data_IF_607218498413
#
_entry.id   IF_607218498413
#
_cell.length_a   1.000
_cell.length_b   1.000
_cell.length_c   1.000
_cell.angle_alpha   90.00
_cell.angle_beta   90.00
_cell.angle_gamma   90.00
#
_symmetry.space_group_name_H-M   'P 1'
#
loop_
_entity.id
_entity.type
_entity.pdbx_description
1 polymer ?
#
# COMPACT_ATOMS: atom_id res chain seq x y z
N UNK A 1 41.81 28.98 19.14
CA UNK A 1 41.23 29.88 17.79
C UNK A 1 41.66 29.29 15.98
N UNK A 2 40.32 29.18 15.57
CA UNK A 2 40.95 28.09 14.64
C UNK A 2 40.22 26.53 14.54
N UNK A 3 39.06 26.00 14.27
CA UNK A 3 38.33 25.96 13.42
C UNK A 3 37.75 24.90 13.00
N UNK A 4 37.15 23.98 13.01
CA UNK A 4 36.83 22.75 12.58
C UNK A 4 35.64 22.77 12.78
N UNK A 5 34.60 23.68 11.75
CA UNK A 5 32.92 23.69 11.44
C UNK A 5 33.29 21.64 10.85
N UNK A 6 32.20 20.71 11.52
CA UNK A 6 31.78 19.88 11.01
C UNK A 6 30.50 19.75 10.62
N UNK A 7 30.34 20.91 9.31
CA UNK A 7 29.10 21.44 8.57
C UNK A 7 28.76 20.07 8.16
N UNK A 8 27.67 19.21 8.69
CA UNK A 8 27.01 18.12 8.04
C UNK A 8 25.86 19.03 7.71
N UNK A 9 25.76 18.69 6.28
CA UNK A 9 24.52 19.24 5.88
C UNK A 9 23.44 18.87 6.66
N UNK A 10 22.50 19.80 6.93
CA UNK A 10 21.15 19.31 7.29
C UNK A 10 20.01 18.25 6.41
N UNK A 11 19.78 17.59 6.85
CA UNK A 11 19.15 16.70 6.19
C UNK A 11 17.78 17.24 5.70
N UNK A 12 17.28 18.65 6.29
CA UNK A 12 16.01 19.25 6.14
C UNK A 12 16.51 20.52 4.83
N UNK A 13 17.64 20.43 4.30
CA UNK A 13 17.85 21.54 3.60
C UNK A 13 17.77 20.57 2.40
N UNK A 14 17.87 19.07 2.03
CA UNK A 14 18.02 18.37 1.07
C UNK A 14 16.98 18.00 0.83
N UNK A 15 16.08 17.85 1.61
CA UNK A 15 14.49 17.49 1.41
C UNK A 15 13.77 19.28 1.23
N UNK A 16 14.00 20.56 1.78
CA UNK A 16 13.92 21.08 1.43
C UNK A 16 13.77 21.92 -0.64
N UNK A 17 14.78 21.11 -0.73
CA UNK A 17 15.27 21.39 -1.89
C UNK A 17 14.25 20.54 -3.20
N UNK A 18 13.65 19.50 -3.19
CA UNK A 18 13.25 18.89 -3.59
C UNK A 18 11.18 18.72 -3.08
N UNK A 19 11.35 19.78 -2.28
CA UNK A 19 9.99 20.24 -1.72
C UNK A 19 8.68 20.82 -2.91
N UNK A 20 9.40 21.63 -3.80
CA UNK A 20 8.69 22.14 -4.70
C UNK A 20 8.09 20.74 -6.11
N UNK A 21 8.44 19.60 -6.23
CA UNK A 21 8.23 18.69 -6.75
C UNK A 21 7.26 17.31 -6.00
N UNK A 22 7.10 17.78 -4.61
CA UNK A 22 6.13 16.91 -4.08
C UNK A 22 5.47 17.30 -2.86
N UNK A 23 4.41 16.71 -2.01
CA UNK A 23 3.78 17.26 -1.04
C UNK A 23 4.38 17.89 0.10
N UNK A 24 4.10 18.44 0.63
CA UNK A 24 3.54 18.77 2.22
C UNK A 24 3.61 17.19 3.15
N UNK A 25 2.87 16.41 2.89
CA UNK A 25 2.96 14.82 3.57
C UNK A 25 4.40 14.24 3.48
N UNK A 26 4.65 14.14 2.06
CA UNK A 26 6.09 13.36 1.67
C UNK A 26 7.20 14.30 2.84
N UNK A 27 7.43 15.96 2.73
CA UNK A 27 8.17 16.08 3.68
C UNK A 27 8.08 15.87 5.00
N UNK A 28 6.83 15.70 6.03
CA UNK A 28 6.68 15.42 7.13
C UNK A 28 6.92 13.56 7.36
N UNK A 29 6.48 13.16 6.16
CA UNK A 29 6.65 11.62 6.78
C UNK A 29 8.36 11.20 6.04
N UNK A 30 8.57 12.23 5.44
CA UNK A 30 10.53 12.24 4.93
C UNK A 30 11.17 12.20 6.51
N UNK A 31 10.87 13.53 7.38
CA UNK A 31 11.44 13.87 8.43
C UNK A 31 11.02 13.04 9.48
N UNK A 32 9.73 12.24 9.40
CA UNK A 32 9.16 11.62 10.73
C UNK A 32 10.03 10.13 10.81
N UNK A 33 10.05 8.98 9.23
CA UNK A 33 10.64 8.08 9.33
C UNK A 33 12.54 8.54 10.03
N UNK A 34 13.12 9.59 9.68
CA UNK A 34 14.52 10.13 10.05
C UNK A 34 14.27 9.84 11.48
N UNK A 35 13.85 10.73 11.74
CA UNK A 35 13.74 10.95 13.08
C UNK A 35 13.50 9.60 14.05
N UNK A 36 12.60 8.60 13.80
CA UNK A 36 12.28 7.29 14.10
C UNK A 36 13.73 6.68 14.16
N UNK A 37 14.01 6.59 12.61
CA UNK A 37 15.13 5.84 12.34
C UNK A 37 16.53 6.22 13.47
N UNK A 38 16.52 7.36 13.90
CA UNK A 38 17.73 7.65 14.97
C UNK A 38 17.33 7.41 15.78
N UNK A 39 16.18 8.22 16.99
CA UNK A 39 15.49 7.61 18.08
C UNK A 39 15.13 7.36 18.48
N UNK A 40 13.94 6.12 17.90
CA UNK A 40 13.00 5.17 18.11
C UNK A 40 13.99 3.94 18.77
N UNK A 41 14.02 3.35 19.79
CA UNK A 41 12.12 3.29 20.35
C UNK A 41 11.88 3.97 21.61
N UNK A 42 12.75 4.70 22.05
CA UNK A 42 12.47 5.40 23.58
C UNK A 42 12.28 6.51 23.32
N UNK A 43 11.48 7.55 24.08
CA UNK A 43 10.97 8.67 23.78
C UNK A 43 11.86 9.44 24.66
N UNK A 44 12.57 9.35 25.31
CA UNK A 44 13.80 10.55 25.92
C UNK A 44 14.81 10.31 24.97
N UNK A 45 15.24 9.68 24.03
CA UNK A 45 16.14 10.17 23.10
C UNK A 45 16.00 11.43 22.35
N UNK A 46 14.83 11.67 22.00
CA UNK A 46 14.42 13.02 20.96
C UNK A 46 14.50 13.50 21.71
N UNK A 47 16.02 14.77 21.03
CA UNK A 47 16.41 16.46 20.96
C UNK A 47 14.86 16.74 21.38
N UNK A 48 15.00 17.93 23.02
CA UNK A 48 13.89 18.77 23.37
C UNK A 48 13.37 19.36 22.30
N UNK A 49 14.08 19.74 21.41
CA UNK A 49 13.32 20.86 20.23
C UNK A 49 12.35 20.31 18.98
N UNK A 50 12.97 18.78 18.79
CA UNK A 50 12.02 18.05 18.14
C UNK A 50 11.08 17.53 18.76
N UNK A 51 10.55 17.37 19.68
CA UNK A 51 9.06 16.94 20.92
C UNK A 51 7.95 17.97 20.04
N UNK A 52 7.98 18.86 20.01
CA UNK A 52 6.73 19.82 19.58
C UNK A 52 6.25 19.70 18.37
N UNK A 53 7.39 18.96 17.21
CA UNK A 53 7.47 18.92 15.98
C UNK A 53 6.87 17.46 15.63
N UNK A 54 7.71 16.08 16.67
CA UNK A 54 7.46 14.88 16.74
C UNK A 54 5.71 14.99 17.37
N UNK A 55 5.26 15.37 17.64
CA UNK A 55 3.89 15.67 18.07
C UNK A 55 3.13 15.98 16.59
N UNK A 56 3.20 17.03 16.02
CA UNK A 56 2.57 17.35 15.10
C UNK A 56 2.58 17.12 13.74
N UNK A 57 4.44 15.77 13.48
CA UNK A 57 4.28 15.24 12.56
C UNK A 57 3.41 13.79 12.87
N UNK A 58 3.72 13.11 13.95
CA UNK A 58 2.56 12.34 14.09
C UNK A 58 0.82 12.22 14.40
N UNK A 59 0.24 13.42 14.48
CA UNK A 59 -1.21 14.05 14.07
C UNK A 59 -0.89 14.42 13.00
N UNK A 60 0.00 14.80 11.92
CA UNK A 60 -0.75 15.28 10.29
C UNK A 60 -0.65 13.62 9.95
N UNK A 61 0.16 13.24 10.16
CA UNK A 61 0.33 11.51 9.74
C UNK A 61 -1.13 10.43 9.75
N UNK A 62 -1.50 10.82 11.02
CA UNK A 62 -2.32 10.02 11.52
C UNK A 62 -2.17 8.92 12.02
N UNK A 63 -0.69 8.80 12.85
CA UNK A 63 -0.45 7.75 13.29
C UNK A 63 -1.00 7.00 14.97
N UNK A 64 -1.85 7.91 15.13
CA UNK A 64 -2.51 7.14 16.28
C UNK A 64 -3.28 8.34 16.03
N UNK A 65 -4.84 7.43 16.51
CA UNK A 65 -6.80 7.68 16.43
C UNK A 65 -6.12 8.89 17.63
N UNK A 66 -7.14 9.82 17.49
CA UNK A 66 -8.02 10.85 18.42
C UNK A 66 -7.98 9.76 19.91
N UNK A 67 -8.68 9.36 20.12
CA UNK A 67 -8.72 8.63 21.13
C UNK A 67 -7.65 8.02 22.09
N UNK A 68 -6.36 8.00 21.11
CA UNK A 68 -4.92 7.49 21.89
C UNK A 68 -4.50 9.16 22.09
N UNK A 69 -5.20 9.74 21.28
CA UNK A 69 -4.15 11.32 22.03
C UNK A 69 -4.75 11.69 23.14
N UNK A 70 -6.52 12.00 23.62
CA UNK A 70 -6.49 11.98 24.48
C UNK A 70 -6.20 11.70 25.50
N UNK A 71 -6.16 10.44 25.78
CA UNK A 71 -5.32 9.14 26.68
C UNK A 71 -4.07 9.53 27.62
N UNK A 72 -3.15 9.82 26.16
CA UNK A 72 -1.50 10.27 26.69
C UNK A 72 -1.30 11.34 26.41
N UNK A 73 -1.46 12.56 25.59
CA UNK A 73 -1.21 13.60 25.12
C UNK A 73 -2.03 14.68 25.05
N UNK A 74 -3.23 14.91 26.02
CA UNK A 74 -3.95 15.85 25.34
C UNK A 74 -3.40 17.38 25.19
N UNK A 75 -2.75 17.49 26.08
CA UNK A 75 -1.84 18.84 25.77
C UNK A 75 -0.96 19.16 24.70
N UNK A 76 -0.73 18.02 23.71
CA UNK A 76 0.39 18.03 22.57
C UNK A 76 -1.61 18.04 21.29
N UNK A 77 -2.37 18.18 21.96
CA UNK A 77 -3.32 18.32 20.85
C UNK A 77 -4.50 19.35 21.31
N UNK A 78 -4.32 19.65 22.81
CA UNK A 78 -4.40 21.21 22.26
C UNK A 78 -3.62 22.38 21.83
N UNK A 79 -2.36 21.78 21.83
CA UNK A 79 -1.28 22.76 20.97
C UNK A 79 -1.94 22.87 19.74
N UNK A 80 -1.92 21.95 19.39
CA UNK A 80 -1.82 20.96 17.73
C UNK A 80 -3.42 22.11 17.10
N UNK A 81 -4.50 21.72 17.94
CA UNK A 81 -5.65 22.95 17.77
C UNK A 81 -5.55 24.27 18.03
N UNK A 82 -4.92 25.22 18.95
CA UNK A 82 -4.26 26.70 18.47
C UNK A 82 -4.01 26.63 17.29
N UNK A 83 -3.02 25.98 16.89
CA UNK A 83 -2.36 26.20 15.86
C UNK A 83 -3.37 26.01 14.92
N UNK A 84 -3.86 25.14 14.63
CA UNK A 84 -5.29 24.73 13.36
C UNK A 84 -5.49 26.15 13.57
N UNK A 85 -6.40 26.15 14.44
CA UNK A 85 -7.48 27.69 14.79
C UNK A 85 -6.50 29.32 14.43
N UNK A 86 -4.47 29.40 14.80
CA UNK A 86 -3.72 30.24 14.02
C UNK A 86 -3.66 30.75 12.67
N UNK A 87 -4.02 28.66 12.30
CA UNK A 87 -3.68 29.10 11.04
C UNK A 87 -4.90 28.88 9.40
N UNK A 88 -6.11 29.26 10.43
CA UNK A 88 -7.01 29.69 9.94
C UNK A 88 -8.23 28.40 9.38
N UNK A 89 -7.61 27.31 9.48
CA UNK A 89 -7.97 25.74 9.38
C UNK A 89 -9.06 25.44 10.71
N UNK A 90 -9.98 26.42 10.39
CA UNK A 90 -11.12 26.55 11.04
C UNK A 90 -12.21 25.29 11.80
N UNK A 91 -12.04 24.35 10.30
CA UNK A 91 -12.78 22.81 10.40
C UNK A 91 -12.33 22.27 11.61
N UNK A 92 -10.98 22.19 11.21
CA UNK A 92 -10.00 21.51 12.06
C UNK A 92 -9.60 21.44 13.17
N UNK A 93 -9.62 23.19 13.78
CA UNK A 93 -9.45 23.67 14.99
C UNK A 93 -11.09 23.71 15.67
N UNK A 94 -12.60 23.30 15.31
CA UNK A 94 -13.63 22.99 15.94
C UNK A 94 -13.68 21.75 15.91
N UNK A 95 -13.38 20.63 15.10
CA UNK A 95 -13.35 19.33 15.51
C UNK A 95 -12.41 18.83 16.66
N UNK A 96 -11.12 19.37 16.65
CA UNK A 96 -10.37 19.00 17.53
C UNK A 96 -11.02 19.87 19.11
N UNK A 97 -11.34 20.82 19.03
CA UNK A 97 -12.09 21.72 20.31
C UNK A 97 -12.97 20.70 20.90
N UNK A 98 -14.18 20.38 19.86
CA UNK A 98 -14.95 19.27 20.45
C UNK A 98 -14.38 18.36 21.29
N UNK A 99 -13.51 17.44 20.33
CA UNK A 99 -12.72 16.17 20.86
C UNK A 99 -11.71 16.40 22.22
N UNK A 100 -10.88 17.90 22.09
CA UNK A 100 -10.73 18.19 23.70
C UNK A 100 -11.71 18.60 25.01
N UNK A 101 -13.09 18.49 24.68
CA UNK A 101 -14.08 18.30 25.52
C UNK A 101 -15.10 17.10 25.75
N UNK A 102 -14.62 15.62 25.33
CA UNK A 102 -14.63 14.91 25.49
C UNK A 102 -16.16 14.39 24.57
N UNK A 103 -15.65 14.75 23.61
CA UNK A 103 -17.54 15.00 22.79
C UNK A 103 -16.90 14.49 21.48
N UNK A 104 -17.07 12.58 20.82
CA UNK A 104 -17.17 12.44 19.63
C UNK A 104 -18.08 13.06 18.49
N UNK A 105 -17.78 13.25 17.46
CA UNK A 105 -18.65 13.70 16.25
C UNK A 105 -19.30 12.18 16.10
N UNK A 106 -20.33 12.84 15.55
CA UNK A 106 -21.60 12.16 15.03
C UNK A 106 -21.52 11.27 13.91
N UNK A 107 -21.66 9.87 13.47
CA UNK A 107 -21.16 9.45 11.85
C UNK A 107 -21.43 10.29 10.84
N UNK A 108 -20.84 10.48 10.54
CA UNK A 108 -21.16 10.76 9.10
C UNK A 108 -21.27 10.21 7.76
N UNK A 109 -22.34 10.72 7.14
CA UNK A 109 -22.30 10.03 5.86
C UNK A 109 -22.36 11.27 4.30
N UNK A 110 -21.67 10.67 3.22
CA UNK A 110 -21.39 11.25 2.39
C UNK A 110 -23.28 11.59 1.85
N UNK A 111 -23.59 12.53 1.14
CA UNK A 111 -24.95 12.11 0.51
C UNK A 111 -24.67 12.62 -0.89
N UNK A 112 -24.88 11.41 -1.67
CA UNK A 112 -24.64 11.50 -3.63
C UNK A 112 -25.99 11.67 -4.09
N UNK A 113 -26.42 13.07 -4.23
CA UNK A 113 -27.92 12.96 -5.08
C UNK A 113 -27.36 13.44 -6.87
N UNK A 114 -28.12 12.15 -7.16
CA UNK A 114 -28.20 11.69 -8.52
C UNK A 114 -29.90 12.58 -9.01
N UNK A 115 -29.50 13.17 -10.02
CA UNK A 115 -31.28 13.73 -11.00
C UNK A 115 -31.70 12.16 -11.07
N UNK A 116 -33.03 12.24 -10.31
CA UNK A 116 -33.82 10.87 -10.62
C UNK A 116 -33.59 9.84 -9.80
N UNK A 117 -32.58 9.62 -8.91
CA UNK A 117 -32.73 8.64 -8.34
C UNK A 117 -32.39 8.54 -6.81
N UNK A 118 -32.19 7.65 -6.60
CA UNK A 118 -32.85 8.10 -4.72
C UNK A 118 -31.23 8.02 -4.50
N UNK A 119 -31.11 9.87 -3.36
CA UNK A 119 -30.03 9.66 -2.77
C UNK A 119 -28.87 8.54 -2.18
N UNK A 120 -27.85 8.45 -2.41
CA UNK A 120 -27.33 7.20 -1.97
C UNK A 120 -25.94 8.01 -0.77
N UNK A 121 -26.51 7.46 0.28
CA UNK A 121 -25.77 7.99 1.89
C UNK A 121 -25.02 6.95 2.07
N UNK A 122 -23.62 7.53 1.82
CA UNK A 122 -22.23 6.65 2.08
C UNK A 122 -21.70 6.67 3.45
N UNK A 123 -21.77 6.56 4.17
CA UNK A 123 -21.54 6.56 5.76
C UNK A 123 -19.78 6.61 5.95
N UNK A 124 -19.58 7.82 5.94
CA UNK A 124 -18.40 7.85 6.31
C UNK A 124 -17.43 7.54 7.84
N UNK A 125 -16.90 6.63 8.09
CA UNK A 125 -16.07 6.23 9.33
C UNK A 125 -15.88 4.70 9.20
N UNK A 126 -14.37 4.60 9.59
CA UNK A 126 -13.60 3.15 9.91
C UNK A 126 -14.87 2.36 10.62
N UNK A 127 -14.58 0.90 10.84
CA UNK A 127 -14.73 -0.36 11.61
C UNK A 127 -15.06 0.21 13.02
N UNK A 128 -15.92 0.38 13.74
CA UNK A 128 -15.86 0.98 15.65
C UNK A 128 -14.82 -0.09 16.07
N UNK A 129 -13.80 0.86 16.50
CA UNK A 129 -12.64 0.58 17.47
C UNK A 129 -11.85 1.30 18.19
N UNK A 130 -12.12 2.36 17.93
CA UNK A 130 -11.37 3.47 18.62
C UNK A 130 -12.35 4.20 19.88
N UNK A 131 -12.56 3.00 20.60
CA UNK A 131 -13.04 3.48 22.03
C UNK A 131 -12.80 4.61 22.98
N UNK A 132 -13.13 5.48 23.51
CA UNK A 132 -12.63 6.18 24.59
C UNK A 132 -13.68 6.90 25.36
N UNK A 133 -13.69 6.75 26.40
CA UNK A 133 -14.86 7.15 27.60
C UNK A 133 -16.08 6.98 27.21
N UNK A 134 -16.70 5.73 26.32
CA UNK A 134 -17.94 5.35 26.29
C UNK A 134 -18.37 5.82 25.20
N UNK A 135 -17.60 6.02 23.97
CA UNK A 135 -17.60 6.88 23.29
C UNK A 135 -16.98 6.24 21.79
N UNK A 136 -17.56 6.09 20.96
CA UNK A 136 -16.82 5.81 19.09
C UNK A 136 -16.12 7.10 18.86
N UNK A 137 -14.82 6.85 18.37
CA UNK A 137 -13.98 8.09 17.65
C UNK A 137 -13.94 7.77 16.60
N UNK A 138 -14.18 6.59 15.79
CA UNK A 138 -14.16 6.33 14.52
C UNK A 138 -14.34 7.84 13.41
N UNK A 139 -15.56 7.95 13.37
CA UNK A 139 -15.96 9.35 13.03
C UNK A 139 -15.57 10.89 13.09
N UNK A 140 -15.16 10.69 13.89
CA UNK A 140 -14.32 12.32 14.49
C UNK A 140 -12.94 11.69 13.93
N UNK A 141 -12.04 10.73 14.02
CA UNK A 141 -10.67 10.31 13.36
C UNK A 141 -10.92 10.77 11.58
N UNK A 142 -11.89 10.55 11.02
CA UNK A 142 -12.33 10.41 9.44
C UNK A 142 -12.55 12.07 9.17
N UNK A 143 -13.23 12.92 10.19
CA UNK A 143 -13.59 13.91 9.91
C UNK A 143 -12.06 14.96 10.42
N UNK A 144 -11.19 14.01 11.08
CA UNK A 144 -9.88 15.15 11.23
C UNK A 144 -9.44 15.13 10.20
N UNK A 145 -9.18 13.75 10.00
CA UNK A 145 -8.41 13.25 8.06
C UNK A 145 -9.17 14.45 6.63
N UNK A 146 -10.03 14.18 7.16
CA UNK A 146 -10.31 15.21 6.21
C UNK A 146 -10.21 16.56 6.17
N UNK A 147 -9.75 17.09 6.98
CA UNK A 147 -9.31 18.18 6.87
C UNK A 147 -7.38 18.34 7.34
N UNK A 148 -6.75 17.81 7.12
CA UNK A 148 -5.79 17.43 7.64
C UNK A 148 -4.43 18.35 6.07
N UNK A 149 -5.71 17.70 5.09
CA UNK A 149 -4.45 18.73 3.78
C UNK A 149 -3.67 19.97 4.28
N UNK A 150 -4.98 20.87 4.62
CA UNK A 150 -4.59 22.59 4.67
C UNK A 150 -3.39 22.37 5.68
N UNK A 151 -3.62 21.90 6.94
CA UNK A 151 -3.05 22.09 7.74
C UNK A 151 -1.72 21.13 7.61
N UNK A 152 -1.04 20.18 7.13
CA UNK A 152 -0.32 19.55 6.63
C UNK A 152 0.89 20.20 6.13
N UNK A 153 0.43 21.59 4.90
CA UNK A 153 0.86 22.07 4.34
C UNK A 153 1.74 23.13 5.20
N UNK A 154 0.98 23.85 6.15
CA UNK A 154 1.11 24.45 6.98
C UNK A 154 2.28 24.23 8.01
N UNK A 155 1.76 22.98 8.54
CA UNK A 155 3.06 22.13 9.27
C UNK A 155 4.54 22.58 8.85
N UNK A 156 4.43 22.02 7.09
CA UNK A 156 5.80 21.30 6.49
C UNK A 156 6.41 22.62 6.27
N UNK A 157 5.20 24.28 5.62
CA UNK A 157 6.37 25.58 5.56
C UNK A 157 6.69 25.70 6.75
N UNK A 158 6.06 25.85 7.82
CA UNK A 158 6.49 26.30 9.17
C UNK A 158 8.39 25.40 9.59
N UNK A 159 8.10 23.87 9.18
CA UNK A 159 9.19 22.87 9.27
C UNK A 159 10.59 23.74 8.50
N UNK A 160 9.82 24.28 7.57
CA UNK A 160 11.10 24.93 6.50
C UNK A 160 11.66 25.91 6.66
N UNK A 161 10.76 26.66 7.69
CA UNK A 161 10.82 27.99 8.07
C UNK A 161 11.86 28.30 9.13
N UNK A 162 11.55 26.73 10.09
CA UNK A 162 12.66 26.81 11.23
C UNK A 162 13.87 25.98 10.80
N UNK A 163 14.38 25.60 9.73
CA UNK A 163 15.41 24.48 9.37
C UNK A 163 16.76 24.28 9.60
N UNK A 164 16.77 26.00 10.14
CA UNK A 164 18.01 26.50 10.35
C UNK A 164 18.07 26.54 12.59
N UNK A 165 17.01 26.22 13.02
CA UNK A 165 17.12 25.70 14.68
C UNK A 165 16.81 23.90 14.50
N UNK A 166 16.52 23.54 13.88
CA UNK A 166 15.69 21.79 14.03
C UNK A 166 16.81 21.28 12.61
N UNK A 167 17.82 20.49 13.69
CA UNK A 167 19.51 19.32 12.64
C UNK A 167 18.70 18.04 12.69
N UNK A 168 17.95 17.64 11.24
CA UNK A 168 18.14 16.75 11.01
C UNK A 168 18.81 15.66 10.53
N UNK A 169 19.46 14.32 11.30
CA UNK A 169 20.87 14.01 10.53
C UNK A 169 20.68 13.20 9.43
N UNK A 170 21.50 12.78 8.58
CA UNK A 170 21.53 12.34 7.67
C UNK A 170 20.94 10.73 7.84
N UNK A 171 20.14 9.96 6.96
CA UNK A 171 20.03 8.74 7.02
C UNK A 171 21.06 7.57 7.29
N UNK A 172 21.20 6.96 8.45
CA UNK A 172 21.92 5.91 8.79
C UNK A 172 22.13 4.83 7.66
N UNK A 173 23.47 5.18 6.54
CA UNK A 173 23.27 3.84 5.75
C UNK A 173 24.09 2.32 6.74
N UNK A 174 22.90 1.90 7.01
CA UNK A 174 23.11 0.57 7.70
C UNK A 174 24.23 -0.56 6.43
N UNK A 175 25.79 -0.27 6.84
CA UNK A 175 26.31 -1.26 6.01
C UNK A 175 26.18 -2.44 6.87
N UNK A 176 25.83 -3.25 5.78
CA UNK A 176 25.74 -4.57 6.49
C UNK A 176 26.62 -5.54 5.92
N UNK A 177 27.40 -6.37 6.59
CA UNK A 177 28.25 -7.03 6.56
C UNK A 177 28.37 -8.48 5.29
N UNK A 178 28.99 -8.10 4.20
CA UNK A 178 28.97 -9.30 3.22
C UNK A 178 29.48 -10.29 4.12
N UNK A 179 29.03 -11.53 4.16
CA UNK A 179 29.43 -12.69 4.28
C UNK A 179 29.15 -13.78 2.68
N UNK A 180 29.54 -13.50 1.93
CA UNK A 180 29.73 -14.15 -0.01
C UNK A 180 29.66 -15.81 0.35
N UNK A 181 28.42 -16.05 -0.30
CA UNK A 181 28.50 -17.40 -0.66
C UNK A 181 28.97 -17.47 -2.12
N UNK A 182 29.31 -18.44 -2.94
CA UNK A 182 30.05 -18.27 -4.48
C UNK A 182 28.55 -19.26 -4.96
N UNK A 183 27.78 -18.03 -6.31
CA UNK A 183 27.30 -18.72 -7.32
C UNK A 183 26.11 -18.60 -7.22
N UNK A 184 25.64 -17.27 -7.24
CA UNK A 184 24.09 -16.83 -7.89
C UNK A 184 24.44 -15.35 -7.69
N UNK A 185 24.19 -15.04 -9.29
CA UNK A 185 24.28 -13.90 -9.53
C UNK A 185 23.65 -12.66 -8.88
N UNK A 186 24.37 -11.64 -8.70
CA UNK A 186 23.74 -10.94 -7.80
C UNK A 186 22.22 -10.22 -8.51
N UNK A 187 21.45 -9.90 -7.95
CA UNK A 187 20.57 -8.58 -8.63
C UNK A 187 21.14 -7.19 -8.43
N UNK A 188 21.23 -6.40 -9.73
CA UNK A 188 21.80 -5.48 -9.62
C UNK A 188 21.02 -4.43 -8.51
N UNK A 189 21.06 -3.82 -7.48
CA UNK A 189 20.48 -3.04 -6.88
C UNK A 189 19.49 -1.56 -7.33
N UNK A 190 18.47 -2.43 -7.85
CA UNK A 190 17.87 -1.48 -9.01
C UNK A 190 17.05 -0.71 -7.86
N UNK A 191 16.59 1.01 -8.73
CA UNK A 191 15.56 1.67 -7.56
C UNK A 191 14.78 1.28 -8.02
N UNK A 192 13.73 1.89 -6.88
CA UNK A 192 12.27 1.57 -6.93
C UNK A 192 11.85 2.39 -8.23
N UNK A 193 12.59 3.70 -8.47
CA UNK A 193 12.05 3.84 -9.86
C UNK A 193 11.99 3.04 -11.10
N UNK A 194 12.96 2.53 -11.22
CA UNK A 194 13.49 1.32 -12.26
C UNK A 194 12.05 -0.11 -12.04
N UNK A 195 12.33 0.06 -10.61
CA UNK A 195 11.33 -1.42 -10.60
C UNK A 195 9.38 -0.98 -10.89
N UNK A 196 9.44 -0.09 -10.67
CA UNK A 196 8.00 0.64 -10.84
C UNK A 196 8.15 0.75 -12.91
N UNK A 197 9.69 1.27 -13.31
CA UNK A 197 9.17 1.10 -14.70
C UNK A 197 8.86 0.05 -15.11
N UNK A 198 9.69 -1.58 -14.39
CA UNK A 198 10.06 -3.13 -15.26
C UNK A 198 8.81 -3.22 -15.37
N UNK A 199 7.87 -3.01 -14.25
CA UNK A 199 6.60 -3.83 -13.87
C UNK A 199 5.77 -3.23 -14.79
N UNK A 200 5.46 -1.83 -14.77
CA UNK A 200 4.31 -0.91 -16.00
C UNK A 200 4.90 -1.62 -17.23
N UNK A 201 6.55 -2.07 -17.80
CA UNK A 201 6.72 -2.32 -19.32
C UNK A 201 6.52 -3.49 -19.22
N UNK A 202 6.50 -4.67 -18.46
CA UNK A 202 5.96 -6.17 -18.16
C UNK A 202 4.68 -6.60 -18.28
N UNK A 203 3.82 -5.74 -17.45
CA UNK A 203 2.35 -5.62 -18.42
C UNK A 203 2.06 -5.05 -19.11
N UNK A 204 2.55 -3.81 -20.07
CA UNK A 204 1.82 -3.19 -21.26
C UNK A 204 2.77 -4.67 -21.92
N UNK A 205 3.86 -5.04 -22.19
CA UNK A 205 4.26 -6.19 -23.11
C UNK A 205 3.37 -7.53 -22.99
N UNK A 206 2.86 -7.71 -21.79
CA UNK A 206 1.99 -8.90 -21.99
C UNK A 206 0.57 -8.28 -22.83
N UNK A 207 0.01 -7.25 -22.55
CA UNK A 207 -1.30 -7.07 -22.89
C UNK A 207 -0.92 -6.68 -24.67
N UNK A 208 0.52 -6.80 -24.82
CA UNK A 208 0.44 -6.62 -26.89
C UNK A 208 0.80 -8.19 -27.12
N UNK A 209 0.66 -9.08 -26.58
CA UNK A 209 1.05 -10.40 -26.83
C UNK A 209 -0.37 -11.39 -27.55
N UNK A 210 -0.09 -12.09 -28.80
CA UNK A 210 -1.09 -12.72 -29.32
C UNK A 210 -2.05 -13.28 -28.25
N UNK A 211 -3.69 -13.12 -28.56
CA UNK A 211 -4.69 -13.05 -28.16
C UNK A 211 -4.74 -14.88 -27.84
N UNK A 212 -3.96 -15.63 -27.32
CA UNK A 212 -4.02 -17.11 -28.25
C UNK A 212 -3.03 -18.12 -26.46
N UNK A 213 -3.90 -19.01 -25.68
CA UNK A 213 -3.22 -19.38 -24.12
C UNK A 213 -2.76 -21.29 -24.72
N UNK A 214 -1.52 -21.48 -24.70
CA UNK A 214 -1.45 -22.55 -25.04
C UNK A 214 -1.85 -23.74 -23.40
N UNK A 215 -2.86 -24.85 -24.03
CA UNK A 215 -3.83 -25.32 -23.28
C UNK A 215 -3.67 -26.80 -23.42
N UNK A 216 -3.72 -27.94 -22.48
CA UNK A 216 -3.83 -29.13 -22.34
C UNK A 216 -4.78 -30.09 -22.15
N UNK A 217 -5.04 -31.09 -22.91
CA UNK A 217 -6.48 -31.89 -21.85
C UNK A 217 -5.82 -32.70 -20.49
N UNK A 218 -5.73 -32.77 -19.57
CA UNK A 218 -5.40 -33.84 -18.96
C UNK A 218 -4.99 -35.17 -19.27
N UNK A 219 -4.08 -36.32 -18.85
CA UNK A 219 -3.87 -37.13 -19.58
C UNK A 219 -3.84 -37.71 -20.90
N UNK A 220 -4.41 -36.78 -21.77
CA UNK A 220 -3.95 -36.72 -23.40
C UNK A 220 -2.74 -36.36 -24.15
N UNK A 221 -2.29 -35.06 -23.35
CA UNK A 221 -0.81 -34.77 -23.54
C UNK A 221 -0.90 -33.76 -25.19
N UNK A 222 -1.95 -33.61 -25.62
CA UNK A 222 -2.42 -33.03 -26.81
C UNK A 222 -2.35 -31.09 -26.60
N UNK A 223 -2.22 -30.50 -27.33
CA UNK A 223 -1.71 -29.44 -26.71
C UNK A 223 -2.56 -28.59 -27.83
N UNK A 224 -3.63 -27.19 -27.58
CA UNK A 224 -4.57 -26.62 -28.23
C UNK A 224 -3.96 -25.45 -28.08
N UNK A 225 -4.52 -24.58 -28.72
CA UNK A 225 -4.36 -23.02 -28.50
C UNK A 225 -5.46 -22.73 -28.64
N UNK A 226 -6.16 -21.76 -27.34
CA UNK A 226 -7.46 -21.36 -26.87
C UNK A 226 -7.30 -19.50 -27.34
N UNK A 227 -8.27 -19.13 -28.23
CA UNK A 227 -8.49 -18.05 -28.11
C UNK A 227 -8.92 -17.26 -26.84
N UNK A 228 -7.94 -16.20 -26.07
CA UNK A 228 -8.15 -15.58 -25.25
C UNK A 228 -8.50 -13.78 -24.88
N UNK A 229 -8.87 -13.76 -24.24
CA UNK A 229 -9.22 -12.05 -24.12
C UNK A 229 -8.36 -11.16 -22.88
N UNK A 230 -8.19 -10.31 -23.11
CA UNK A 230 -8.23 -9.10 -21.33
C UNK A 230 -9.18 -8.46 -21.55
N UNK A 231 -10.02 -8.14 -20.50
CA UNK A 231 -10.93 -7.02 -19.93
C UNK A 231 -10.27 -6.32 -18.79
N UNK A 232 -10.14 -5.20 -19.59
CA UNK A 232 -9.44 -4.17 -18.71
C UNK A 232 -10.11 -3.05 -18.08
N UNK A 233 -10.02 -2.20 -17.09
CA UNK A 233 -10.43 -1.39 -16.28
C UNK A 233 -9.99 0.03 -16.72
N UNK A 234 -9.89 1.12 -16.62
CA UNK A 234 -9.67 2.25 -17.09
C UNK A 234 -8.41 2.39 -15.44
N UNK A 235 -7.41 3.07 -16.06
CA UNK A 235 -6.08 3.39 -14.94
C UNK A 235 -6.70 3.92 -14.22
N UNK A 236 -6.06 4.04 -13.02
CA UNK A 236 -5.55 5.06 -12.16
C UNK A 236 -5.76 6.95 -12.56
N UNK A 237 -6.60 7.29 -12.13
CA UNK A 237 -6.24 8.68 -11.93
C UNK A 237 -4.49 9.58 -11.55
N UNK A 238 -4.28 10.77 -12.18
CA UNK A 238 -2.93 11.03 -11.32
C UNK A 238 -3.42 11.16 -9.43
N UNK A 239 -4.29 11.42 -9.58
CA UNK A 239 -4.81 11.69 -7.65
C UNK A 239 -5.09 10.91 -7.35
N UNK A 240 -5.89 9.61 -7.55
CA UNK A 240 -5.69 8.17 -7.45
C UNK A 240 -4.42 7.87 -6.70
N UNK A 241 -3.65 7.43 -8.17
CA UNK A 241 -2.56 7.02 -8.00
C UNK A 241 -1.54 7.55 -6.71
N UNK A 242 -1.11 9.02 -7.08
CA UNK A 242 -0.26 9.82 -5.62
C UNK A 242 -1.19 9.46 -4.03
N UNK A 243 -2.21 9.40 -4.93
CA UNK A 243 -2.64 8.86 -2.78
C UNK A 243 -2.62 7.93 -2.61
N UNK A 244 -2.64 6.28 -3.57
CA UNK A 244 -2.48 4.80 -3.06
C UNK A 244 -0.64 5.08 -2.95
N UNK A 245 -0.01 5.80 -3.61
CA UNK A 245 1.44 6.11 -3.17
C UNK A 245 2.13 6.89 -2.02
N UNK A 246 1.01 6.84 -1.42
CA UNK A 246 1.48 7.45 0.11
C UNK A 246 0.53 6.90 0.88
N UNK A 247 -0.73 5.87 0.39
CA UNK A 247 -0.93 5.34 1.98
C UNK A 247 -0.76 3.61 1.87
N UNK A 248 0.06 3.30 0.62
CA UNK A 248 0.60 1.82 0.13
C UNK A 248 2.00 1.96 0.94
N UNK A 249 2.82 0.83 1.04
CA UNK A 249 4.12 0.80 1.55
C UNK A 249 5.01 0.71 -0.08
N UNK A 250 5.95 1.41 0.54
CA UNK A 250 7.02 1.20 -0.77
C UNK A 250 7.42 -0.15 -1.90
N UNK A 251 7.10 -1.26 -0.99
CA UNK A 251 7.40 -2.46 -1.77
C UNK A 251 5.79 -2.40 -2.78
N UNK A 252 5.24 -1.72 -2.41
CA UNK A 252 3.74 -1.53 -3.55
C UNK A 252 3.45 -0.90 -4.78
N UNK A 253 4.42 0.08 -4.42
CA UNK A 253 5.41 0.60 -5.79
C UNK A 253 5.17 0.53 -7.32
N UNK A 254 5.78 -0.60 -7.32
CA UNK A 254 5.67 -1.43 -8.97
C UNK A 254 4.60 -2.17 -9.16
N UNK A 255 3.18 -2.02 -8.06
CA UNK A 255 1.88 -3.35 -8.74
C UNK A 255 1.08 -1.71 -8.49
N UNK A 256 1.43 -0.63 -8.10
CA UNK A 256 1.04 0.64 -7.77
C UNK A 256 1.07 1.11 -9.51
N UNK A 257 2.21 1.33 -10.47
CA UNK A 257 2.64 1.65 -11.32
C UNK A 257 1.74 0.84 -12.56
N UNK A 258 1.23 -0.39 -12.31
CA UNK A 258 0.44 -1.04 -13.13
C UNK A 258 -0.61 -0.66 -12.68
N UNK A 259 -1.44 -0.34 -11.86
CA UNK A 259 -2.56 0.21 -11.75
C UNK A 259 -2.87 1.52 -12.55
N UNK A 260 -1.91 2.12 -12.61
CA UNK A 260 -1.87 3.15 -13.48
C UNK A 260 -2.02 3.21 -14.49
N UNK A 261 -1.62 2.29 -15.28
CA UNK A 261 -2.11 2.17 -16.84
C UNK A 261 -3.83 1.36 -16.51
N UNK A 262 -3.87 0.07 -16.10
CA UNK A 262 -5.40 -0.51 -15.77
C UNK A 262 -5.22 -0.83 -14.20
N UNK A 263 -6.24 -0.10 -13.61
CA UNK A 263 -7.08 -0.56 -11.83
C UNK A 263 -7.44 -1.41 -11.79
N UNK A 264 -7.15 -2.54 -12.57
CA UNK A 264 -7.73 -3.91 -12.52
C UNK A 264 -7.89 -4.47 -13.41
N UNK A 265 -8.00 -5.46 -13.74
CA UNK A 265 -8.30 -6.56 -15.53
C UNK A 265 -8.67 -7.69 -15.12
N UNK A 266 -9.77 -8.56 -15.83
CA UNK A 266 -9.80 -9.86 -16.25
C UNK A 266 -8.53 -10.36 -17.10
N UNK A 267 -7.30 -11.32 -16.88
CA UNK A 267 -6.66 -11.89 -17.73
C UNK A 267 -7.01 -13.13 -18.61
N UNK A 268 -6.72 -13.22 -19.74
CA UNK A 268 -6.98 -14.77 -20.07
C UNK A 268 -8.81 -15.23 -19.99
N UNK A 269 -8.97 -14.21 -20.24
CA UNK A 269 -10.76 -14.53 -20.28
C UNK A 269 -11.28 -15.18 -21.61
N UNK A 270 -11.67 -16.30 -21.67
CA UNK A 270 -12.14 -17.19 -22.76
C UNK A 270 -13.71 -16.72 -22.55
N UNK A 271 -14.57 -16.34 -23.52
CA UNK A 271 -15.79 -16.20 -23.82
C UNK A 271 -16.60 -17.06 -25.27
N UNK A 272 -16.90 -18.49 -24.28
CA UNK A 272 -17.72 -19.42 -25.26
C UNK A 272 -19.21 -18.60 -25.55
N UNK A 273 -20.02 -19.36 -26.59
CA UNK A 273 -21.16 -19.00 -26.94
C UNK A 273 -22.03 -19.39 -26.21
N UNK A 274 -22.16 -20.29 -25.54
CA UNK A 274 -22.79 -20.92 -24.42
C UNK A 274 -22.14 -21.49 -23.37
N UNK A 275 -21.15 -20.66 -22.57
CA UNK A 275 -20.91 -20.36 -21.51
C UNK A 275 -20.46 -19.34 -20.83
N UNK A 276 -20.81 -19.41 -19.26
CA UNK A 276 -19.92 -18.40 -18.25
C UNK A 276 -18.67 -18.25 -18.86
N UNK A 277 -18.52 -17.06 -18.88
CA UNK A 277 -16.82 -16.70 -19.30
C UNK A 277 -15.91 -17.13 -18.45
N UNK A 278 -14.90 -17.86 -18.50
CA UNK A 278 -14.03 -18.45 -17.47
C UNK A 278 -12.77 -17.42 -17.73
N UNK A 279 -12.40 -16.67 -16.81
CA UNK A 279 -11.36 -15.63 -16.02
C UNK A 279 -10.28 -16.80 -15.73
N UNK A 280 -9.20 -16.20 -16.32
CA UNK A 280 -7.81 -17.22 -15.59
C UNK A 280 -7.17 -16.44 -14.36
N UNK A 281 -7.41 -14.68 -14.32
CA UNK A 281 -6.93 -14.20 -13.51
C UNK A 281 -6.95 -12.99 -13.40
N UNK A 282 -7.57 -12.60 -12.18
CA UNK A 282 -8.29 -11.15 -11.79
C UNK A 282 -7.41 -10.33 -11.07
N UNK A 283 -6.77 -9.19 -11.69
CA UNK A 283 -6.21 -8.19 -10.75
C UNK A 283 -7.08 -7.37 -10.26
N UNK A 284 -7.26 -7.46 -8.87
CA UNK A 284 -7.92 -6.41 -7.87
C UNK A 284 -7.80 -4.83 -8.51
N UNK A 285 -8.72 -3.97 -8.42
CA UNK A 285 -8.49 -2.85 -8.05
C UNK A 285 -8.02 -2.22 -7.05
N UNK A 286 -6.97 -1.49 -6.73
CA UNK A 286 -6.58 -0.81 -5.53
C UNK A 286 -7.27 -0.62 -4.34
N UNK A 287 -8.58 0.09 -4.55
CA UNK A 287 -9.83 0.28 -3.84
C UNK A 287 -9.93 -0.83 -3.01
N UNK A 288 -9.93 -2.25 -3.64
CA UNK A 288 -10.16 -3.51 -3.17
C UNK A 288 -9.17 -4.31 -2.42
N UNK A 289 -8.02 -4.00 -2.32
CA UNK A 289 -6.56 -4.37 -1.92
C UNK A 289 -7.09 -4.48 -0.59
N UNK A 290 -7.28 -3.44 0.50
CA UNK A 290 -7.52 -4.24 1.80
C UNK A 290 -8.59 -5.13 2.15
N UNK A 291 -9.18 -4.83 1.21
CA UNK A 291 -11.09 -6.01 1.89
C UNK A 291 -10.64 -7.50 1.39
N UNK A 292 -9.62 -7.55 -0.06
CA UNK A 292 -9.47 -8.85 -0.18
C UNK A 292 -8.42 -9.44 0.57
N UNK A 293 -7.35 -8.79 0.86
CA UNK A 293 -6.48 -9.10 1.87
C UNK A 293 -7.10 -9.38 3.25
N UNK A 294 -8.00 -8.83 4.26
CA UNK A 294 -8.73 -9.04 5.21
C UNK A 294 -9.93 -10.29 4.75
N UNK A 295 -10.58 -10.83 3.84
CA UNK A 295 -11.23 -11.73 3.34
C UNK A 295 -10.05 -12.96 3.61
N UNK A 296 -9.62 -12.92 2.65
CA UNK A 296 -8.43 -13.78 2.44
C UNK A 296 -7.47 -14.34 3.83
N UNK A 297 -7.59 -13.56 4.66
CA UNK A 297 -6.87 -13.97 6.06
C UNK A 297 -8.03 -14.15 7.09
N UNK A 298 -9.06 -13.68 6.63
CA UNK A 298 -10.12 -14.63 7.16
C UNK A 298 -10.51 -15.73 6.62
N UNK A 299 -10.61 -16.15 5.50
CA UNK A 299 -10.64 -17.22 5.25
C UNK A 299 -9.18 -18.29 5.73
N UNK A 300 -8.10 -18.45 5.63
CA UNK A 300 -7.20 -19.09 5.95
C UNK A 300 -6.68 -18.63 7.46
N UNK A 301 -7.12 -18.03 7.89
CA UNK A 301 -7.06 -17.81 9.72
C UNK A 301 -7.08 -19.02 10.25
N UNK A 302 -8.17 -20.87 10.14
CA UNK A 302 -8.53 -21.62 10.30
C UNK A 302 -7.58 -22.68 9.55
N UNK A 303 -6.73 -22.45 8.79
CA UNK A 303 -5.65 -22.79 8.56
C UNK A 303 -4.78 -23.42 8.91
N UNK A 304 -3.99 -24.69 9.54
CA UNK A 304 -2.89 -25.34 10.05
C UNK A 304 -1.79 -24.73 9.53
N UNK A 305 -1.08 -23.90 9.91
CA UNK A 305 0.17 -23.66 9.63
C UNK A 305 1.34 -24.65 9.90
N UNK A 306 2.26 -24.89 8.54
CA UNK A 306 3.51 -26.36 9.13
C UNK A 306 4.33 -25.99 10.35
N UNK A 307 4.46 -24.82 10.52
CA UNK A 307 5.22 -24.13 11.75
C UNK A 307 4.62 -23.65 13.02
N UNK A 308 3.22 -23.75 13.11
CA UNK A 308 2.70 -23.27 14.21
C UNK A 308 2.09 -21.94 13.95
N UNK A 309 2.83 -21.05 13.08
CA UNK A 309 2.41 -19.53 12.76
C UNK A 309 2.91 -18.96 11.54
N UNK A 310 1.90 -18.22 11.28
CA UNK A 310 2.08 -17.76 9.84
C UNK A 310 3.67 -16.75 9.79
N UNK A 311 4.08 -16.60 8.39
CA UNK A 311 5.29 -15.94 8.08
C UNK A 311 4.81 -14.00 9.04
N UNK A 312 5.90 -13.75 9.23
CA UNK A 312 5.92 -12.31 9.88
C UNK A 312 5.57 -11.47 9.06
N UNK A 313 5.81 -11.64 7.36
CA UNK A 313 5.41 -10.86 6.52
C UNK A 313 3.91 -11.03 6.49
N UNK A 314 2.83 -11.86 7.18
CA UNK A 314 1.67 -12.76 6.00
C UNK A 314 0.88 -11.10 6.15
N UNK A 315 0.40 -10.86 7.50
CA UNK A 315 -0.33 -10.14 8.12
C UNK A 315 -0.09 -8.44 7.44
N UNK A 316 0.90 -8.25 6.71
CA UNK A 316 1.17 -7.02 5.96
C UNK A 316 0.92 -6.99 4.44
N UNK A 317 0.93 -8.01 3.76
CA UNK A 317 1.23 -8.51 2.14
C UNK A 317 -0.48 -7.86 2.12
N UNK A 318 0.04 -7.93 0.27
CA UNK A 318 -1.48 -7.33 -0.02
C UNK A 318 -2.15 -8.49 -0.71
N UNK A 319 -2.80 -8.45 -1.31
CA UNK A 319 -3.94 -9.49 -2.05
C UNK A 319 -4.20 -8.39 -3.36
N UNK A 320 -3.35 -8.50 -4.23
CA UNK A 320 -3.46 -7.94 -5.48
C UNK A 320 -4.70 -8.43 -6.47
N UNK A 321 -4.75 -10.21 -6.57
CA UNK A 321 -4.90 -11.01 -7.53
C UNK A 321 -5.54 -12.44 -7.28
N UNK A 322 -6.67 -12.83 -8.10
CA UNK A 322 -7.42 -14.02 -7.74
C UNK A 322 -6.70 -14.60 -8.55
N UNK A 323 -6.86 -16.32 -8.56
CA UNK A 323 -6.72 -17.25 -9.72
C UNK A 323 -8.51 -17.38 -9.96
N UNK A 324 -8.79 -17.99 -11.11
CA UNK A 324 -10.33 -17.83 -11.82
C UNK A 324 -10.82 -18.77 -11.52
N UNK A 325 -10.56 -20.06 -11.02
CA UNK A 325 -11.24 -20.69 -10.17
C UNK A 325 -11.00 -21.67 -9.17
N UNK A 326 -10.49 -21.02 -8.16
CA UNK A 326 -9.91 -21.04 -7.17
C UNK A 326 -10.01 -19.41 -5.58
N UNK A 327 -10.17 -20.23 -4.50
CA UNK A 327 -10.30 -19.43 -3.27
C UNK A 327 -8.42 -18.63 -3.12
N UNK A 328 -7.51 -18.85 -4.13
CA UNK A 328 -6.22 -18.88 -4.45
C UNK A 328 -6.00 -16.99 -4.07
N UNK A 329 -5.10 -16.39 -3.47
CA UNK A 329 -5.09 -15.30 -3.78
C UNK A 329 -3.30 -14.69 -4.32
N UNK A 330 -3.01 -14.21 -5.10
CA UNK A 330 -1.48 -13.78 -5.42
C UNK A 330 -1.43 -12.33 -4.46
N UNK A 331 -0.44 -12.22 -3.60
CA UNK A 331 -0.04 -11.67 -2.52
C UNK A 331 1.47 -10.68 -2.58
N UNK A 332 1.48 -9.92 -2.50
CA UNK A 332 3.14 -8.78 -2.89
C UNK A 332 3.00 -9.13 -1.25
N UNK A 333 4.24 -9.70 -0.93
CA UNK A 333 5.17 -8.94 0.45
C UNK A 333 5.25 -7.87 0.46
N UNK A 334 5.12 -6.95 1.57
CA UNK A 334 5.25 -5.68 1.75
C UNK A 334 6.32 -5.42 3.09
N UNK A 335 6.96 -6.38 3.70
CA UNK A 335 7.75 -5.80 4.63
C UNK A 335 8.76 -6.98 4.47
N UNK A 336 10.16 -7.09 5.47
CA UNK A 336 10.56 -7.98 5.65
C UNK A 336 11.92 -8.06 3.91
N UNK A 337 12.81 -8.93 4.78
CA UNK A 337 13.53 -9.64 3.63
C UNK A 337 12.96 -9.79 2.08
N UNK A 338 12.20 -10.41 2.53
CA UNK A 338 11.13 -10.69 0.99
C UNK A 338 10.17 -9.80 0.44
N UNK A 339 10.54 -8.69 0.89
CA UNK A 339 9.55 -7.26 0.61
C UNK A 339 9.49 -7.53 -0.74
N UNK A 340 8.30 -6.47 -1.72
CA UNK A 340 8.46 -6.49 -3.26
C UNK A 340 8.62 -7.88 -4.08
N UNK A 341 8.59 -9.27 -3.42
CA UNK A 341 8.40 -10.40 -3.73
C UNK A 341 6.54 -10.77 -3.91
N UNK A 342 6.43 -11.87 -4.84
CA UNK A 342 5.11 -12.16 -5.39
C UNK A 342 5.06 -13.63 -4.44
N UNK A 343 3.82 -13.99 -4.00
CA UNK A 343 3.97 -15.22 -3.46
C UNK A 343 1.49 -15.78 -3.55
N UNK A 344 1.92 -16.57 -3.63
CA UNK A 344 0.57 -17.32 -3.70
C UNK A 344 0.20 -18.01 -1.77
N UNK A 345 -1.18 -17.54 -1.85
CA UNK A 345 -1.74 -17.11 -0.18
C UNK A 345 -1.91 -18.68 0.59
N UNK A 346 -2.08 -19.68 -0.39
CA UNK A 346 -2.08 -21.34 0.45
C UNK A 346 -1.37 -22.20 -0.12
N UNK A 347 -0.60 -21.85 -1.38
CA UNK A 347 0.43 -22.82 -1.74
C UNK A 347 1.36 -22.42 -1.44
N UNK A 348 2.25 -21.04 -1.32
CA UNK A 348 4.04 -21.08 -1.33
C UNK A 348 3.88 -20.43 0.68
N UNK A 349 2.85 -19.72 0.59
CA UNK A 349 3.01 -18.43 2.20
C UNK A 349 2.71 -19.47 3.14
N UNK A 350 2.73 -20.59 3.39
CA UNK A 350 2.67 -21.81 4.80
C UNK A 350 3.85 -22.22 4.89
N UNK A 351 4.27 -22.01 3.37
CA UNK A 351 6.23 -22.36 3.25
C UNK A 351 6.94 -21.32 3.68
N UNK A 352 6.71 -20.13 3.92
CA UNK A 352 7.27 -18.96 3.73
C UNK A 352 7.67 -18.90 2.32
N UNK A 353 7.33 -19.20 1.37
CA UNK A 353 7.99 -19.53 -0.31
C UNK A 353 7.66 -18.11 -0.89
N UNK A 354 8.69 -17.06 -1.56
CA UNK A 354 8.64 -16.46 -2.72
C UNK A 354 8.37 -16.65 -3.89
N UNK A 355 7.56 -17.11 -4.87
CA UNK A 355 7.90 -17.56 -6.17
C UNK A 355 8.21 -16.68 -7.14
N UNK A 356 7.76 -15.18 -7.16
CA UNK A 356 8.76 -14.39 -7.67
C UNK A 356 9.23 -13.23 -7.33
N UNK A 357 10.27 -12.55 -7.41
CA UNK A 357 11.23 -11.90 -6.50
C UNK A 357 10.87 -10.68 -6.79
N UNK A 358 10.06 -10.02 -7.89
CA UNK A 358 9.73 -9.39 -7.64
C UNK A 358 8.03 -9.00 -8.96
N UNK A 359 7.23 -8.20 -8.94
CA UNK A 359 6.08 -7.99 -9.55
C UNK A 359 6.29 -7.30 -10.98
N UNK A 360 7.23 -7.07 -11.56
CA UNK A 360 7.49 -7.29 -13.17
C UNK A 360 8.34 -9.01 -13.20
N UNK A 361 8.55 -9.59 -12.47
CA UNK A 361 9.13 -11.08 -12.67
C UNK A 361 7.80 -11.65 -12.92
N UNK A 362 6.96 -11.31 -11.57
CA UNK A 362 5.32 -11.77 -11.91
C UNK A 362 4.42 -11.87 -13.63
N UNK A 363 4.60 -10.43 -13.86
CA UNK A 363 4.17 -10.33 -15.20
C UNK A 363 4.87 -11.02 -16.61
N UNK A 364 5.99 -10.74 -16.01
CA UNK A 364 6.85 -11.38 -17.35
C UNK A 364 6.72 -12.77 -17.35
N UNK A 365 6.65 -13.27 -16.30
CA UNK A 365 5.98 -14.85 -16.07
C UNK A 365 4.88 -15.13 -17.01
N UNK A 366 3.71 -14.00 -16.81
CA UNK A 366 2.50 -14.01 -17.57
C UNK A 366 2.40 -14.44 -18.88
N UNK A 367 3.56 -13.25 -19.28
CA UNK A 367 3.96 -13.00 -20.88
C UNK A 367 4.35 -14.15 -21.21
N UNK A 368 5.57 -15.15 -20.96
CA UNK A 368 6.59 -15.93 -21.46
C UNK A 368 5.87 -17.77 -21.30
N UNK A 369 5.72 -17.52 -19.52
CA UNK A 369 5.20 -19.08 -19.10
C UNK A 369 4.05 -18.80 -18.33
N UNK A 370 2.81 -18.69 -19.21
CA UNK A 370 1.50 -18.34 -18.50
C UNK A 370 1.27 -19.58 -17.34
N UNK A 371 0.96 -21.03 -17.68
CA UNK A 371 1.43 -21.53 -16.72
C UNK A 371 1.67 -21.57 -15.18
N UNK A 372 2.80 -21.22 -15.36
CA UNK A 372 3.56 -20.87 -13.95
C UNK A 372 2.97 -20.23 -12.74
N UNK A 373 2.05 -19.09 -13.58
CA UNK A 373 0.43 -18.62 -12.40
C UNK A 373 -0.82 -18.80 -12.83
N UNK A 374 -1.28 -19.25 -14.09
CA UNK A 374 -2.76 -19.48 -14.50
C UNK A 374 -2.97 -21.00 -13.65
N UNK A 375 -1.98 -21.72 -13.76
CA UNK A 375 -2.12 -23.04 -13.22
C UNK A 375 -0.78 -23.51 -11.70
N UNK A 376 -1.13 -22.22 -10.94
CA UNK A 376 -0.01 -22.63 -9.66
C UNK A 376 -0.97 -23.45 -8.71
N UNK A 377 -2.40 -22.94 -8.37
CA UNK A 377 -2.96 -23.97 -7.81
C UNK A 377 -3.57 -25.86 -8.29
N UNK A 378 -3.32 -25.64 -9.78
CA UNK A 378 -3.75 -26.53 -10.12
C UNK A 378 -5.35 -26.59 -9.87
N UNK A 379 -6.36 -25.89 -10.31
CA UNK A 379 -7.49 -25.36 -10.03
C UNK A 379 -8.23 -25.08 -11.17
N UNK A 380 -7.49 -24.30 -12.09
CA UNK A 380 -8.33 -23.72 -13.37
C UNK A 380 -8.04 -24.97 -14.37
N UNK A 381 -9.21 -24.56 -15.28
CA UNK A 381 -9.88 -25.75 -16.20
C UNK A 381 -10.20 -24.58 -17.52
N UNK A 382 -10.57 -24.41 -18.31
CA UNK A 382 -10.72 -23.95 -19.48
C UNK A 382 -11.58 -25.10 -20.74
N UNK A 383 -13.04 -24.62 -21.16
CA UNK A 383 -13.41 -25.41 -22.24
C UNK A 383 -12.65 -25.38 -23.75
N UNK A 384 -11.97 -26.71 -23.91
CA UNK A 384 -12.28 -27.16 -25.28
C UNK A 384 -13.05 -27.75 -25.88
N UNK A 385 -13.57 -27.27 -26.35
CA UNK A 385 -14.98 -27.90 -27.50
C UNK A 385 -15.43 -28.71 -26.56
N UNK A 386 -15.81 -29.06 -25.35
CA UNK A 386 -16.86 -29.63 -24.07
C UNK A 386 -15.85 -30.41 -23.56
N UNK A 387 -14.07 -30.15 -23.48
CA UNK A 387 -13.34 -30.72 -22.56
C UNK A 387 -12.25 -29.99 -21.88
N UNK A 388 -12.27 -30.10 -20.65
CA UNK A 388 -11.71 -29.29 -19.36
C UNK A 388 -10.23 -29.60 -20.16
N UNK A 389 -9.55 -28.26 -19.66
CA UNK A 389 -8.28 -28.38 -20.49
C UNK A 389 -7.15 -27.54 -19.39
N UNK A 390 -6.04 -27.71 -19.06
CA UNK A 390 -5.19 -26.99 -18.17
C UNK A 390 -4.43 -25.62 -18.75
N UNK A 391 -3.93 -24.98 -18.71
CA UNK A 391 -2.95 -24.14 -19.20
C UNK A 391 -1.54 -24.76 -18.93
N UNK A 392 -0.72 -24.58 -20.43
CA UNK A 392 0.40 -25.30 -20.54
C UNK A 392 1.93 -24.14 -20.65
#
# INVERSE_FOLDING_TARGET
>A
MTGLRSGGENYLDVLAAQRPERSAFWLLDAVYRNLEQHYSPAPSALPAVWQPWWDLLQFCLGVNPIAQWLRTAPDALQRIQALAALAGENALADHLAHALQGQALPAMAVTFSQLGEQDLHLPIGGLPQDWHDGQDWAASDAAIQLQLDGFARIVADLLLQERHALLLPAPAHRGLPRHSLPGLAQPHATTPAQQMQQSRAAFAALLQQPKALQVRTPGHGQRHRLPVTHRLQPGLSAELFEFYRVLLPQAAAPLLAVAQLHDGADLFVQCGPVSVAIVGLTLFPVGQWSARTAAMHSCLSNEAWPQGEPPCWWAQSIAFAQGGADDEHWLLVTTGPQAGGVTLSATDAPHGRVRFASTAAFFTALQHQPARVLAASGHLLYDCAGRPCEPV
#
